data_IF_709128361594
#
_entry.id   IF_709128361594
#
_cell.length_a   1.000
_cell.length_b   1.000
_cell.length_c   1.000
_cell.angle_alpha   90.00
_cell.angle_beta   90.00
_cell.angle_gamma   90.00
#
_symmetry.space_group_name_H-M   'P 1'
#
loop_
_entity.id
_entity.type
_entity.pdbx_description
1 polymer ?
#
# COMPACT_ATOMS: atom_id res chain seq x y z
N UNK A 1 13.47 -0.77 -4.83
CA UNK A 1 13.13 -0.56 -3.55
C UNK A 1 11.62 -0.22 -3.02
N UNK A 2 11.30 1.23 -2.81
CA UNK A 2 10.73 1.77 -2.46
C UNK A 2 8.59 1.27 -3.28
N UNK A 3 8.70 1.79 -4.69
CA UNK A 3 8.53 1.85 -5.48
C UNK A 3 7.93 0.08 -5.99
N UNK A 4 9.41 -0.71 -5.64
CA UNK A 4 8.88 -2.27 -6.31
C UNK A 4 8.38 -2.72 -5.35
N UNK A 5 8.21 -2.57 -3.56
CA UNK A 5 7.47 -2.83 -2.39
C UNK A 5 5.90 -2.73 -2.63
N UNK A 6 5.67 -1.58 -3.30
CA UNK A 6 4.22 -0.82 -3.76
C UNK A 6 3.67 -1.63 -4.82
N UNK A 7 4.33 -1.65 -5.88
CA UNK A 7 3.65 -2.29 -6.86
C UNK A 7 3.64 -4.24 -7.00
N UNK A 8 4.43 -4.33 -5.97
CA UNK A 8 4.34 -5.93 -5.83
C UNK A 8 2.99 -5.99 -4.55
N UNK A 9 2.96 -5.45 -3.54
CA UNK A 9 1.83 -5.64 -2.98
C UNK A 9 0.25 -5.56 -3.65
N UNK A 10 0.68 -4.02 -4.90
CA UNK A 10 -0.44 -3.90 -5.12
C UNK A 10 -0.82 -5.12 -6.30
N UNK A 11 0.04 -5.80 -7.00
CA UNK A 11 -0.50 -7.04 -8.09
C UNK A 11 -0.70 -7.91 -7.29
N UNK A 12 0.08 -8.48 -6.30
CA UNK A 12 -0.52 -9.46 -4.99
C UNK A 12 -1.80 -9.60 -4.66
N UNK A 13 -2.36 -7.86 -4.37
CA UNK A 13 -3.53 -7.67 -3.74
C UNK A 13 -4.77 -7.63 -4.73
N UNK A 14 -4.57 -7.32 -6.13
CA UNK A 14 -5.28 -7.36 -6.62
C UNK A 14 -5.57 -8.69 -7.67
N UNK A 15 -5.78 -9.73 -7.37
CA UNK A 15 -5.81 -10.86 -7.88
C UNK A 15 -7.65 -11.68 -8.44
N UNK A 16 -7.62 -10.56 -9.50
CA UNK A 16 -8.89 -10.19 -10.07
C UNK A 16 -9.12 -10.03 -11.32
N UNK A 17 -10.07 -10.84 -12.50
CA UNK A 17 -10.04 -10.63 -14.00
C UNK A 17 -10.05 -9.52 -14.32
N UNK A 18 -10.40 -8.25 -13.54
CA UNK A 18 -10.50 -6.67 -14.32
C UNK A 18 -9.17 -6.21 -13.33
N UNK A 19 -8.29 -6.73 -12.92
CA UNK A 19 -7.43 -6.00 -12.32
C UNK A 19 -6.68 -4.56 -12.66
N UNK A 20 -6.71 -3.66 -11.71
CA UNK A 20 -6.61 -2.20 -11.81
C UNK A 20 -4.96 -1.76 -11.34
N UNK A 21 -3.87 -1.98 -11.33
CA UNK A 21 -3.13 -1.02 -10.55
C UNK A 21 -2.77 0.22 -11.29
N UNK A 22 -2.49 0.92 -10.57
CA UNK A 22 -2.01 2.91 -11.05
C UNK A 22 -0.70 3.35 -10.14
N UNK A 23 0.02 3.24 -11.27
CA UNK A 23 1.18 4.49 -10.36
C UNK A 23 0.91 5.71 -11.14
N UNK A 24 0.89 6.51 -10.08
CA UNK A 24 0.79 8.46 -10.35
C UNK A 24 1.92 9.28 -9.48
N UNK A 25 1.65 10.44 -9.66
CA UNK A 25 2.12 11.32 -8.83
C UNK A 25 1.29 12.65 -8.56
N UNK A 26 1.50 13.07 -7.87
CA UNK A 26 -0.10 14.87 -7.86
C UNK A 26 1.05 15.80 -6.89
N UNK A 27 0.80 16.97 -7.24
CA UNK A 27 1.60 17.84 -6.68
C UNK A 27 0.23 18.42 -5.27
N UNK A 28 0.80 18.66 -3.88
CA UNK A 28 0.31 18.57 -2.74
C UNK A 28 0.66 19.47 -2.36
N UNK A 29 0.25 20.99 -2.37
CA UNK A 29 1.07 22.45 -1.51
C UNK A 29 2.45 21.87 -2.27
N UNK A 30 3.25 22.08 -1.43
CA UNK A 30 4.52 22.21 -2.20
C UNK A 30 5.25 20.94 -2.45
N UNK A 31 4.82 20.41 -1.98
CA UNK A 31 5.17 18.72 -1.90
C UNK A 31 4.47 17.77 -3.24
N UNK A 32 5.69 16.88 -4.19
CA UNK A 32 5.21 16.03 -4.78
C UNK A 32 4.97 14.87 -4.21
N UNK A 33 3.95 14.13 -4.57
CA UNK A 33 2.96 13.20 -3.47
C UNK A 33 2.94 11.80 -4.29
N UNK A 34 3.76 10.41 -4.44
CA UNK A 34 3.81 9.57 -5.20
C UNK A 34 2.52 8.44 -4.56
N UNK A 35 1.83 7.86 -5.55
CA UNK A 35 0.82 7.05 -4.83
C UNK A 35 0.65 5.61 -6.17
N UNK A 36 0.84 4.55 -5.39
CA UNK A 36 0.24 3.52 -5.98
C UNK A 36 -1.65 3.05 -5.79
N UNK A 37 -2.19 3.10 -6.31
CA UNK A 37 -3.47 2.50 -6.22
C UNK A 37 -3.76 1.24 -6.76
N UNK A 38 -5.11 0.69 -6.10
CA UNK A 38 -5.39 -0.65 -6.92
C UNK A 38 -6.94 -0.76 -6.61
N UNK A 39 -7.45 -2.19 -7.34
CA UNK A 39 -8.91 -1.74 -7.20
C UNK A 39 -9.25 -3.08 -6.70
N UNK A 40 -8.05 -3.48 -5.84
CA UNK A 40 -7.82 -5.10 -5.30
C UNK A 40 -8.76 -5.26 -3.91
N UNK A 41 -8.80 -6.19 -2.97
CA UNK A 41 -8.97 -6.67 -1.68
C UNK A 41 -9.12 -5.70 -0.87
N UNK A 42 -8.46 -4.62 -1.17
CA UNK A 42 -8.81 -3.33 0.20
C UNK A 42 -8.21 -3.98 1.65
N UNK A 43 -8.66 -3.13 2.52
CA UNK A 43 -8.51 -3.30 3.66
C UNK A 43 -9.41 -2.10 4.72
N UNK A 44 -9.86 -2.52 5.81
CA UNK A 44 -9.75 -2.33 6.85
C UNK A 44 -9.51 -0.79 7.64
N UNK A 45 -9.88 0.28 7.25
CA UNK A 45 -8.77 1.91 7.97
C UNK A 45 -9.10 1.61 9.20
N UNK A 46 -9.52 0.80 10.24
CA UNK A 46 -9.44 0.59 11.46
C UNK A 46 -8.55 0.19 11.90
N UNK A 47 -7.36 -0.64 11.25
CA UNK A 47 -6.14 -1.42 10.81
C UNK A 47 -4.79 -0.65 10.17
N UNK A 48 -4.89 0.71 9.99
CA UNK A 48 -4.18 1.48 9.08
C UNK A 48 -2.93 1.70 9.09
N UNK A 49 -3.11 1.40 10.73
CA UNK A 49 -1.81 1.80 11.49
C UNK A 49 -1.10 0.74 11.75
N UNK A 50 -1.48 -0.63 11.45
CA UNK A 50 -0.75 -1.61 11.36
C UNK A 50 -0.27 -2.58 10.01
N UNK A 51 -0.76 -1.67 9.30
CA UNK A 51 -0.14 -1.85 7.69
C UNK A 51 1.26 -1.57 7.57
N UNK A 52 2.17 -0.66 8.61
CA UNK A 52 3.36 -0.39 8.20
C UNK A 52 4.01 -1.25 9.62
N UNK A 53 3.61 -2.01 10.42
CA UNK A 53 3.95 -2.77 11.61
C UNK A 53 4.84 -4.03 10.88
N UNK A 54 5.88 -3.95 11.30
CA UNK A 54 6.67 -5.34 10.75
C UNK A 54 5.87 -6.84 11.35
N UNK A 55 6.14 -7.81 10.57
CA UNK A 55 5.02 -9.04 10.60
C UNK A 55 3.87 -8.71 10.95
N UNK A 56 2.52 -7.21 10.79
CA UNK A 56 1.43 -7.08 11.26
C UNK A 56 1.09 -7.71 9.52
N UNK A 57 -0.38 -8.53 9.64
CA UNK A 57 -0.81 -8.88 8.24
C UNK A 57 -2.27 -8.31 8.07
N UNK A 58 -2.96 -8.16 7.29
CA UNK A 58 -4.51 -7.96 7.63
C UNK A 58 -5.51 -8.91 7.19
N UNK A 59 -4.44 -9.95 6.22
CA UNK A 59 -4.95 -10.71 5.47
C UNK A 59 -4.68 -12.20 5.96
N UNK A 60 -5.34 -13.26 5.63
CA UNK A 60 -4.83 -14.53 5.86
C UNK A 60 -3.48 -14.93 4.86
N UNK A 61 -3.05 -16.19 5.67
CA UNK A 61 -1.50 -16.46 4.76
C UNK A 61 -1.80 -17.24 3.75
N UNK A 62 -3.01 -18.16 3.91
CA UNK A 62 -3.52 -18.95 2.40
C UNK A 62 -4.67 -18.21 1.72
N UNK A 63 -4.50 -16.98 1.82
CA UNK A 63 -5.19 -16.19 0.43
C UNK A 63 -3.97 -15.58 0.12
N UNK A 64 -2.74 -15.02 0.72
CA UNK A 64 -1.56 -13.99 -0.35
C UNK A 64 -0.51 -14.28 0.92
N UNK A 65 0.58 -14.73 0.33
CA UNK A 65 1.68 -15.62 0.67
C UNK A 65 2.78 -13.61 1.16
N UNK A 66 3.40 -14.18 1.84
CA UNK A 66 4.25 -12.96 1.91
C UNK A 66 4.79 -12.63 4.07
N UNK A 67 5.78 -12.28 3.84
CA UNK A 67 6.60 -11.75 5.44
C UNK A 67 6.07 -10.91 5.95
N UNK A 68 5.10 -10.05 5.57
CA UNK A 68 4.48 -8.64 6.27
C UNK A 68 6.08 -7.96 6.79
N UNK A 69 6.91 -7.28 5.70
CA UNK A 69 8.17 -7.22 5.93
C UNK A 69 7.89 -5.56 4.97
N UNK A 70 7.33 -5.82 4.00
CA UNK A 70 7.10 -4.55 2.94
C UNK A 70 7.04 -3.60 3.15
N UNK A 71 5.88 -3.23 3.37
CA UNK A 71 5.51 -1.94 4.03
C UNK A 71 6.00 -1.35 5.57
N UNK A 72 6.70 -1.79 6.14
CA UNK A 72 7.12 -1.35 7.49
C UNK A 72 9.00 -1.23 6.56
N UNK A 73 9.79 -1.66 5.50
CA UNK A 73 10.61 -1.40 4.92
C UNK A 73 10.23 -0.30 4.21
N UNK A 74 8.94 0.42 3.75
CA UNK A 74 8.72 1.40 2.73
C UNK A 74 8.70 2.29 3.68
N UNK A 75 7.98 2.23 5.11
CA UNK A 75 7.73 3.51 5.98
C UNK A 75 9.42 3.45 6.36
N UNK A 76 9.97 2.72 6.88
CA UNK A 76 11.45 3.13 7.28
C UNK A 76 12.31 3.61 6.34
N UNK A 77 12.18 3.49 4.95
CA UNK A 77 13.08 4.44 3.98
C UNK A 77 12.21 5.55 3.65
N UNK A 78 10.89 5.67 3.62
CA UNK A 78 10.30 7.18 3.36
C UNK A 78 10.58 8.23 4.74
N UNK A 79 10.76 7.59 5.89
CA UNK A 79 11.02 8.38 7.10
C UNK A 79 13.17 8.56 6.70
N UNK A 80 13.43 7.59 6.74
CA UNK A 80 15.09 7.76 6.33
C UNK A 80 15.29 9.10 5.79
N UNK A 81 14.52 9.39 4.49
CA UNK A 81 14.93 10.79 3.87
C UNK A 81 13.98 11.67 4.10
N UNK A 82 13.20 11.98 5.58
CA UNK A 82 12.32 13.21 5.80
C UNK A 82 11.32 13.07 5.25
N UNK A 83 10.29 12.18 4.91
CA UNK A 83 9.46 12.43 3.67
C UNK A 83 8.04 11.16 5.11
N UNK A 84 6.97 11.70 4.24
CA UNK A 84 5.46 10.94 5.32
C UNK A 84 5.12 9.68 4.34
N UNK A 85 4.84 8.67 4.73
CA UNK A 85 3.83 7.57 3.79
C UNK A 85 2.48 7.26 4.99
N UNK A 86 1.61 7.16 4.43
CA UNK A 86 0.02 6.62 4.48
C UNK A 86 -0.31 6.12 3.63
N UNK A 87 -1.67 4.75 4.31
CA UNK A 87 -2.37 4.03 3.29
C UNK A 87 -3.45 4.41 3.82
N UNK A 88 -4.27 4.72 2.02
CA UNK A 88 -6.05 4.52 2.36
C UNK A 88 -6.43 3.62 1.72
N UNK A 89 -7.69 3.10 1.99
CA UNK A 89 -8.27 1.80 1.52
C UNK A 89 -9.91 1.59 1.83
N UNK A 90 -10.29 0.22 0.65
CA UNK A 90 -11.53 0.45 1.54
C UNK A 90 -11.80 -1.39 0.86
N UNK A 91 -12.02 -2.09 1.94
CA UNK A 91 -13.04 -3.64 1.91
C UNK A 91 -13.16 -3.47 0.82
N UNK A 92 -13.35 -4.66 0.23
CA UNK A 92 -13.76 -5.27 -1.67
C UNK A 92 -12.64 -3.91 -3.02
N UNK A 93 -12.54 -2.69 -2.47
CA UNK A 93 -12.43 -1.71 -3.56
C UNK A 93 -10.85 -1.10 -3.74
N UNK A 94 -10.08 -1.73 -3.28
CA UNK A 94 -8.45 -1.80 -3.03
C UNK A 94 -7.92 -0.61 -2.39
N UNK A 95 -6.33 -0.44 -2.65
CA UNK A 95 -5.92 0.68 -2.00
C UNK A 95 -6.48 1.95 -2.76
N UNK A 96 -6.97 3.32 -2.08
CA UNK A 96 -6.88 4.19 -2.83
C UNK A 96 -6.22 5.34 -2.80
N UNK A 97 -6.66 6.03 -3.86
CA UNK A 97 -5.88 7.78 -3.81
C UNK A 97 -6.30 8.14 -2.43
N UNK A 98 -4.80 8.99 -1.68
CA UNK A 98 -5.55 9.97 -0.75
C UNK A 98 -6.28 10.84 -1.07
N UNK A 99 -7.16 11.00 -0.78
CA UNK A 99 -8.07 12.60 -0.69
C UNK A 99 -6.86 13.52 -0.57
#
# INVERSE_FOLDING_TARGET
MVLENLLANAWKFTSKPDARVELGSRRRDTQEVYFVRDNGVGFDMRYVDKVFGAFQRLHDVSEFPGTGVGLATVQRIIHRHGGEVWAEGAVGQGARRPT
#
